data_IF_005868902505
#
_entry.id   IF_005868902505
#
_cell.length_a   1.000
_cell.length_b   1.000
_cell.length_c   1.000
_cell.angle_alpha   90.00
_cell.angle_beta   90.00
_cell.angle_gamma   90.00
#
_symmetry.space_group_name_H-M   'P 1'
#
loop_
_entity.id
_entity.type
_entity.pdbx_description
1 polymer ?
#
# COMPACT_ATOMS: atom_id res chain seq x y z
N UNK A 1 14.73 2.93 -3.95
CA UNK A 1 13.96 2.98 -2.96
C UNK A 1 13.01 2.07 -2.36
N UNK A 2 13.63 1.48 -1.11
CA UNK A 2 12.82 0.27 -0.27
C UNK A 2 11.48 0.94 0.92
N UNK A 3 10.85 1.18 0.57
CA UNK A 3 9.82 2.06 1.61
C UNK A 3 9.56 0.32 2.20
N UNK A 4 9.95 0.07 3.30
CA UNK A 4 9.54 -0.85 4.44
C UNK A 4 8.42 -0.75 5.69
N UNK A 5 7.24 -0.57 5.19
CA UNK A 5 6.14 -0.38 6.27
C UNK A 5 5.27 -1.39 6.79
N UNK A 6 4.55 -1.19 7.77
CA UNK A 6 3.57 -2.23 8.76
C UNK A 6 4.28 -3.02 9.28
N UNK A 7 3.67 -4.29 9.14
CA UNK A 7 4.16 -5.51 10.17
C UNK A 7 3.06 -7.23 9.58
N UNK A 8 3.30 -8.02 9.41
CA UNK A 8 2.52 -9.19 9.13
C UNK A 8 1.79 -9.36 9.27
N UNK A 9 1.22 -10.24 7.68
CA UNK A 9 -0.04 -10.44 7.20
C UNK A 9 -1.24 -10.45 8.40
N UNK A 10 -1.13 -11.31 9.76
CA UNK A 10 -2.35 -11.47 10.32
C UNK A 10 -2.53 -10.20 11.32
N UNK A 11 -1.64 -9.16 11.70
CA UNK A 11 -2.21 -8.37 12.29
C UNK A 11 -2.29 -7.00 11.45
N UNK A 12 -1.97 -7.10 10.23
CA UNK A 12 -2.34 -5.92 9.27
C UNK A 12 -3.96 -6.41 8.46
N UNK A 13 -4.48 -7.92 8.54
CA UNK A 13 -6.01 -8.76 8.11
C UNK A 13 -6.51 -7.99 9.41
N UNK A 14 -6.38 -8.07 10.70
CA UNK A 14 -6.82 -7.85 11.98
C UNK A 14 -7.31 -6.59 11.77
N UNK A 15 -6.47 -5.71 11.88
CA UNK A 15 -6.39 -4.12 12.04
C UNK A 15 -7.19 -3.71 10.60
N UNK A 16 -6.89 -4.13 9.37
CA UNK A 16 -7.64 -3.35 8.46
C UNK A 16 -8.86 -3.72 8.05
N UNK A 17 -9.46 -4.99 8.89
CA UNK A 17 -11.08 -5.52 9.42
C UNK A 17 -11.53 -4.78 9.99
N UNK A 18 -11.22 -4.19 11.16
CA UNK A 18 -12.17 -3.54 12.30
C UNK A 18 -12.05 -1.84 11.73
N UNK A 19 -11.13 -1.31 11.01
CA UNK A 19 -11.03 -0.48 10.21
C UNK A 19 -12.43 -0.31 9.40
N UNK A 20 -12.23 -0.86 8.09
CA UNK A 20 -13.21 -1.13 7.57
C UNK A 20 -14.45 -1.44 7.95
N UNK A 21 -14.39 -2.29 8.99
CA UNK A 21 -16.28 -2.41 9.34
C UNK A 21 -16.46 -1.23 9.95
N UNK A 22 -15.82 -0.20 10.60
CA UNK A 22 -16.41 1.08 10.98
C UNK A 22 -15.96 1.35 12.86
N UNK A 23 -15.55 0.36 12.85
CA UNK A 23 -14.75 0.18 14.68
C UNK A 23 -13.43 1.18 14.56
N UNK A 24 -13.78 1.93 15.75
CA UNK A 24 -12.83 2.91 16.26
C UNK A 24 -11.23 2.18 16.26
N UNK A 25 -10.61 2.05 15.88
CA UNK A 25 -9.40 1.60 15.88
C UNK A 25 -8.08 2.73 16.56
N UNK A 26 -8.42 3.29 17.73
CA UNK A 26 -7.72 4.44 18.25
C UNK A 26 -6.11 3.94 18.35
N UNK A 27 -5.22 4.68 18.26
CA UNK A 27 -3.78 5.45 18.53
C UNK A 27 -3.75 4.84 20.15
N UNK A 28 -2.82 3.93 20.06
CA UNK A 28 -2.05 3.23 21.84
C UNK A 28 -0.99 4.34 22.11
N UNK A 29 -1.36 5.26 23.12
CA UNK A 29 -0.65 6.03 23.80
C UNK A 29 0.31 5.64 24.38
N UNK A 30 1.68 5.55 23.97
CA UNK A 30 3.27 4.93 24.25
C UNK A 30 2.59 5.24 26.16
N UNK A 31 3.08 4.33 26.58
CA UNK A 31 3.60 3.89 28.37
C UNK A 31 2.01 3.96 28.97
N UNK A 32 0.86 3.21 28.76
CA UNK A 32 -0.06 3.27 29.29
C UNK A 32 -0.18 1.72 29.53
N UNK A 33 -0.97 0.99 30.35
CA UNK A 33 -1.22 -0.47 30.37
C UNK A 33 -2.26 -1.35 29.62
N UNK A 34 -2.92 0.24 28.80
CA UNK A 34 -3.27 -0.46 27.68
C UNK A 34 -2.39 -1.07 26.41
N UNK A 35 -1.06 0.00 26.36
CA UNK A 35 0.34 -0.35 25.31
C UNK A 35 0.49 -1.82 25.93
N UNK A 36 0.69 -2.29 27.04
CA UNK A 36 1.30 -3.72 27.33
C UNK A 36 0.42 -4.42 26.84
N UNK A 37 -1.26 -4.34 26.81
CA UNK A 37 -2.01 -5.58 26.68
C UNK A 37 -2.41 -5.61 25.21
N UNK A 38 -2.35 -4.81 24.20
CA UNK A 38 -2.19 -4.46 23.05
C UNK A 38 -0.56 -5.22 22.62
N UNK A 39 0.08 -4.82 22.69
CA UNK A 39 1.40 -5.62 22.69
C UNK A 39 1.69 -7.08 23.02
N UNK A 40 1.28 -7.97 24.02
CA UNK A 40 0.36 -9.27 23.82
C UNK A 40 -0.35 -9.53 23.28
N UNK A 41 -1.24 -8.98 22.89
CA UNK A 41 -2.34 -9.66 21.28
C UNK A 41 -1.40 -9.21 20.65
N UNK A 42 -0.60 -8.65 19.77
CA UNK A 42 0.13 -8.69 19.01
C UNK A 42 1.57 -9.46 18.66
N UNK A 43 1.80 -9.73 19.98
CA UNK A 43 3.00 -10.93 20.35
C UNK A 43 2.17 -12.55 20.02
N UNK A 44 1.15 -12.70 20.91
CA UNK A 44 0.22 -13.85 20.43
C UNK A 44 0.02 -14.11 18.80
N UNK A 45 -0.61 -12.58 18.05
CA UNK A 45 -0.83 -13.24 16.41
C UNK A 45 0.41 -13.39 15.92
N UNK A 46 1.57 -12.91 16.27
CA UNK A 46 3.14 -12.89 15.53
C UNK A 46 4.15 -13.66 16.47
N UNK A 47 4.49 -14.41 16.21
CA UNK A 47 5.58 -14.90 17.55
C UNK A 47 6.72 -14.66 17.24
N UNK A 48 7.46 -13.86 16.21
CA UNK A 48 8.58 -13.33 15.94
C UNK A 48 9.11 -11.92 16.58
N UNK A 49 7.63 -11.39 16.53
CA UNK A 49 7.51 -9.70 16.79
C UNK A 49 8.22 -9.60 18.83
N UNK A 50 8.26 -10.85 19.33
CA UNK A 50 9.20 -11.42 20.83
C UNK A 50 10.73 -10.77 20.16
N UNK A 51 10.98 -10.81 19.98
CA UNK A 51 12.57 -10.31 19.67
C UNK A 51 12.73 -9.11 18.70
N UNK A 52 11.33 -8.31 18.71
CA UNK A 52 11.48 -6.87 18.12
C UNK A 52 11.33 -5.88 18.91
N UNK A 53 12.17 -5.14 19.03
CA UNK A 53 11.57 -3.30 20.27
C UNK A 53 10.50 -2.95 19.78
N UNK A 54 9.72 -2.78 21.24
CA UNK A 54 8.24 -2.27 21.38
C UNK A 54 7.93 -1.15 19.96
N UNK A 55 8.68 -0.30 20.09
CA UNK A 55 9.06 0.84 19.16
C UNK A 55 8.89 0.57 17.56
N UNK A 56 9.23 -0.16 17.00
CA UNK A 56 9.17 -1.00 16.02
C UNK A 56 7.89 -1.72 15.68
N UNK A 57 7.36 -2.05 17.02
CA UNK A 57 5.70 -3.03 16.48
C UNK A 57 4.67 -1.83 16.48
N UNK A 58 5.48 -0.83 17.34
CA UNK A 58 4.01 0.32 17.21
C UNK A 58 4.06 1.06 16.29
N UNK A 59 5.44 1.39 16.06
CA UNK A 59 5.52 2.45 14.04
C UNK A 59 4.63 1.39 13.11
N UNK A 60 4.71 0.03 13.19
CA UNK A 60 4.61 -0.80 12.16
C UNK A 60 3.04 -0.96 12.11
N UNK A 61 2.33 -1.12 13.57
CA UNK A 61 1.10 -0.77 13.65
C UNK A 61 0.45 0.56 13.46
N UNK A 62 0.92 1.88 13.70
CA UNK A 62 0.45 2.86 13.21
C UNK A 62 0.54 3.17 11.83
N UNK A 63 1.28 2.75 10.82
CA UNK A 63 1.56 2.29 9.94
C UNK A 63 0.73 1.81 9.11
N UNK A 64 -0.13 0.49 9.79
CA UNK A 64 -0.78 -0.03 8.78
C UNK A 64 -2.56 0.87 8.98
N UNK A 65 -2.67 1.16 10.27
CA UNK A 65 -3.91 1.92 10.86
C UNK A 65 -3.77 3.12 10.17
N UNK A 66 -3.21 4.25 9.73
CA UNK A 66 -2.95 5.23 9.03
C UNK A 66 -3.00 5.25 7.56
N UNK A 67 -2.52 3.99 7.03
CA UNK A 67 -2.67 3.75 5.92
C UNK A 67 -3.95 3.04 5.49
N UNK A 68 -4.59 2.02 6.10
CA UNK A 68 -6.13 1.68 5.62
C UNK A 68 -7.31 3.07 6.11
N UNK A 69 -7.09 4.11 6.76
CA UNK A 69 -7.88 5.65 7.18
C UNK A 69 -7.46 6.24 6.00
N UNK A 70 -6.20 6.39 5.13
CA UNK A 70 -5.68 7.37 3.98
C UNK A 70 -6.88 7.02 2.89
N UNK A 71 -6.70 5.77 3.08
CA UNK A 71 -7.02 4.53 1.51
C UNK A 71 -9.11 5.03 1.84
N UNK A 72 -9.37 4.67 2.90
CA UNK A 72 -10.98 4.98 3.58
C UNK A 72 -11.44 6.51 3.30
N UNK A 73 -10.26 7.51 3.18
CA UNK A 73 -10.52 8.72 2.89
C UNK A 73 -10.36 9.20 1.64
N UNK A 74 -9.82 8.43 0.43
CA UNK A 74 -9.44 8.40 -0.19
C UNK A 74 -10.99 7.98 -1.39
N UNK A 75 -11.05 6.68 -1.22
CA UNK A 75 -11.86 6.01 -1.83
C UNK A 75 -13.81 7.20 -1.49
N UNK A 76 -13.40 6.94 -0.10
CA UNK A 76 -14.66 7.80 -0.07
C UNK A 76 -14.91 9.21 -0.52
N UNK A 77 -14.52 10.05 -0.84
CA UNK A 77 -13.91 11.10 -1.61
C UNK A 77 -14.05 10.98 -3.14
N UNK A 78 -12.93 10.14 -3.90
CA UNK A 78 -13.04 9.97 -4.88
C UNK A 78 -13.96 8.75 -5.58
N UNK A 79 -14.59 7.77 -5.47
CA UNK A 79 -15.17 6.59 -5.74
C UNK A 79 -16.87 6.78 -4.92
N UNK A 80 -16.55 7.39 -3.92
CA UNK A 80 -18.55 7.20 -3.46
C UNK A 80 -18.91 8.75 -3.75
N UNK A 81 -18.26 9.80 -3.40
CA UNK A 81 -18.80 10.98 -3.58
C UNK A 81 -18.81 11.27 -4.84
N UNK A 82 -17.96 10.80 -5.60
CA UNK A 82 -17.56 10.72 -7.32
C UNK A 82 -16.23 12.29 -7.24
N UNK A 83 -16.12 12.53 -6.28
CA UNK A 83 -15.87 14.02 -6.32
C UNK A 83 -14.08 13.96 -7.38
N UNK A 84 -13.51 14.77 -7.79
CA UNK A 84 -12.27 15.27 -8.62
C UNK A 84 -11.59 14.98 -7.52
N UNK A 85 -10.12 14.60 -7.82
CA UNK A 85 -8.72 14.25 -7.37
C UNK A 85 -8.67 15.34 -7.40
N UNK A 86 -8.14 16.23 -6.44
CA UNK A 86 -7.46 17.62 -6.29
C UNK A 86 -6.31 17.42 -5.33
N UNK A 87 -5.73 18.50 -5.96
CA UNK A 87 -4.19 18.29 -4.62
C UNK A 87 -4.47 18.39 -3.23
N UNK A 88 -5.97 19.03 -2.77
CA UNK A 88 -5.80 19.07 -1.39
C UNK A 88 -6.68 17.67 -1.19
N UNK A 89 -7.29 17.04 -1.70
CA UNK A 89 -7.66 15.73 -1.97
C UNK A 89 -6.22 14.87 -1.00
N UNK A 90 -5.19 14.66 -2.50
CA UNK A 90 -4.03 14.00 -2.09
C UNK A 90 -3.10 14.64 -0.72
N UNK A 91 -3.22 15.75 -0.72
CA UNK A 91 -2.46 16.17 0.34
C UNK A 91 -2.96 15.74 1.54
N UNK A 92 -4.28 15.95 1.61
CA UNK A 92 -4.88 15.50 2.87
C UNK A 92 -4.68 14.03 3.35
N UNK A 93 -5.08 12.68 1.87
CA UNK A 93 -4.77 11.61 2.11
C UNK A 93 -3.45 11.20 2.35
N UNK A 94 -2.54 12.16 2.21
CA UNK A 94 -1.30 11.70 2.58
C UNK A 94 -0.49 11.89 4.17
N UNK A 95 -1.45 13.38 4.24
CA UNK A 95 -1.31 13.51 6.10
C UNK A 95 -1.89 12.58 6.86
N UNK A 96 -3.17 11.81 6.80
CA UNK A 96 -3.57 11.01 7.26
C UNK A 96 -3.04 9.73 7.01
N UNK A 97 -1.93 9.62 6.23
CA UNK A 97 -1.07 7.91 5.84
C UNK A 97 0.01 8.33 6.96
N UNK A 98 0.59 9.78 6.84
CA UNK A 98 1.70 9.83 7.78
C UNK A 98 1.73 10.19 9.09
N UNK A 99 0.38 10.48 9.74
CA UNK A 99 0.14 10.77 11.03
C UNK A 99 0.63 9.85 11.86
N UNK A 100 1.21 10.72 13.49
CA UNK A 100 2.12 10.22 14.06
C UNK A 100 3.39 9.21 13.48
N UNK A 101 3.85 9.25 12.41
CA UNK A 101 4.51 8.59 11.64
C UNK A 101 6.18 9.96 11.83
N UNK A 102 6.80 9.52 12.49
CA UNK A 102 8.47 10.43 12.31
C UNK A 102 8.93 9.79 10.90
N UNK A 103 9.48 10.95 10.14
CA UNK A 103 11.07 10.25 9.31
C UNK A 103 12.10 10.12 10.10
N UNK A 104 12.63 8.83 10.23
CA UNK A 104 13.67 8.49 11.10
C UNK A 104 15.19 8.44 10.06
N UNK A 105 16.00 9.31 10.06
CA UNK A 105 17.22 9.37 8.99
C UNK A 105 18.54 9.22 10.15
N UNK A 106 19.22 8.39 9.58
CA UNK A 106 20.74 8.36 10.41
C UNK A 106 21.42 9.35 10.54
N UNK A 107 21.83 9.97 11.79
CA UNK A 107 22.46 11.40 11.58
C UNK A 107 22.00 12.76 11.21
N UNK A 108 20.67 12.41 11.59
CA UNK A 108 19.82 13.75 10.98
C UNK A 108 18.70 13.40 12.30
N UNK A 109 17.75 15.05 12.64
CA UNK A 109 16.85 15.04 13.66
C UNK A 109 15.04 14.52 13.22
N UNK A 110 15.14 13.72 13.69
CA UNK A 110 14.09 13.18 13.59
C UNK A 110 12.70 14.22 12.85
N UNK A 111 12.20 14.14 11.90
CA UNK A 111 11.22 15.08 10.86
C UNK A 111 10.01 14.40 11.67
N UNK A 112 9.03 15.21 12.16
CA UNK A 112 7.75 15.06 13.16
C UNK A 112 6.55 15.58 11.93
N UNK A 113 5.83 14.14 11.73
CA UNK A 113 4.86 14.38 10.94
C UNK A 113 3.93 15.68 10.07
N UNK A 114 4.00 16.30 11.18
CA UNK A 114 3.51 17.92 11.53
C UNK A 114 4.31 18.56 10.24
N UNK A 115 5.43 18.50 9.94
CA UNK A 115 6.36 19.31 9.66
C UNK A 115 6.63 18.85 7.57
N UNK A 116 5.81 17.48 7.64
CA UNK A 116 5.62 16.76 6.26
C UNK A 116 4.31 16.23 5.70
N UNK A 117 3.26 15.64 6.45
CA UNK A 117 2.24 15.15 6.12
C UNK A 117 1.68 16.22 5.77
N UNK A 118 1.28 16.00 4.19
CA UNK A 118 0.52 16.71 3.08
C UNK A 118 1.29 18.36 2.54
N UNK A 119 2.65 18.15 3.08
CA UNK A 119 3.35 19.19 2.36
C UNK A 119 4.27 19.32 1.37
N UNK A 120 4.17 19.53 0.83
CA UNK A 120 4.71 18.98 -0.70
C UNK A 120 6.37 19.62 -0.24
N UNK A 121 7.10 18.57 -0.56
CA UNK A 121 8.93 18.93 -0.79
C UNK A 121 9.45 20.07 -0.80
N UNK A 122 10.14 20.61 -0.16
CA UNK A 122 11.62 21.50 -0.27
C UNK A 122 12.87 20.94 -0.60
N UNK A 123 12.78 19.88 -0.29
CA UNK A 123 14.78 19.04 -0.36
C UNK A 123 14.51 18.28 -1.48
N UNK A 124 15.73 18.34 -2.89
CA UNK A 124 15.80 17.80 -3.64
C UNK A 124 15.83 15.96 -3.45
N UNK A 125 15.32 14.99 -4.05
CA UNK A 125 15.39 13.91 -3.90
C UNK A 125 15.64 12.71 -5.05
N UNK A 126 16.52 11.76 -4.73
CA UNK A 126 16.70 11.13 -5.77
C UNK A 126 15.93 9.25 -5.69
N UNK A 127 16.27 8.57 -6.56
CA UNK A 127 16.03 6.78 -5.83
C UNK A 127 17.08 6.26 -6.88
N UNK A 128 18.27 5.61 -6.75
CA UNK A 128 19.00 5.24 -7.51
C UNK A 128 20.28 6.32 -8.54
N UNK A 129 20.47 6.50 -9.28
CA UNK A 129 20.75 7.41 -10.25
C UNK A 129 20.09 8.78 -10.86
N UNK A 130 18.48 8.07 -11.18
CA UNK A 130 16.83 9.24 -10.76
C UNK A 130 16.73 10.16 -10.20
N UNK A 131 16.89 11.42 -10.70
CA UNK A 131 16.46 12.23 -10.04
C UNK A 131 14.82 12.52 -9.82
N UNK A 132 13.90 12.73 -8.94
CA UNK A 132 12.82 13.08 -9.20
C UNK A 132 12.38 14.75 -9.51
N UNK A 133 11.50 15.61 -9.87
CA UNK A 133 11.39 16.59 -10.16
C UNK A 133 11.78 17.68 -8.76
N UNK A 134 12.36 18.59 -9.52
CA UNK A 134 13.03 19.82 -8.52
C UNK A 134 11.95 20.58 -7.51
N UNK A 135 11.77 20.24 -6.42
CA UNK A 135 11.14 21.11 -5.37
C UNK A 135 10.33 21.82 -6.11
N UNK A 136 10.58 23.10 -6.41
CA UNK A 136 10.09 24.54 -6.40
C UNK A 136 9.38 24.31 -7.85
N UNK A 137 9.03 22.91 -8.69
CA UNK A 137 8.27 22.48 -9.76
C UNK A 137 7.23 21.57 -9.53
N UNK A 138 7.15 20.68 -8.24
CA UNK A 138 6.78 20.04 -7.71
C UNK A 138 4.94 21.20 -7.57
N UNK A 139 5.07 21.74 -6.69
CA UNK A 139 3.70 22.52 -6.54
C UNK A 139 2.58 22.70 -8.13
N UNK A 140 3.57 23.35 -8.93
CA UNK A 140 3.19 23.39 -10.30
C UNK A 140 2.57 22.23 -10.82
N UNK A 141 3.68 21.23 -10.70
CA UNK A 141 3.05 19.89 -11.48
C UNK A 141 1.86 19.28 -10.76
N UNK A 142 2.59 19.18 -9.71
CA UNK A 142 0.93 18.53 -8.98
C UNK A 142 -0.54 19.28 -9.50
N UNK A 143 -0.67 20.49 -9.99
CA UNK A 143 -1.87 21.03 -10.24
C UNK A 143 -1.95 20.44 -11.81
N UNK A 144 -0.64 20.72 -12.49
CA UNK A 144 -0.44 19.86 -14.34
C UNK A 144 -1.56 18.36 -13.84
N UNK A 145 -0.85 17.80 -12.95
CA UNK A 145 -1.64 16.34 -12.45
C UNK A 145 -2.97 16.44 -12.21
N UNK A 146 -3.47 17.12 -11.68
CA UNK A 146 -4.91 17.12 -11.31
C UNK A 146 -5.78 17.22 -12.38
N UNK A 147 -5.33 18.42 -12.91
CA UNK A 147 -5.98 19.22 -14.53
C UNK A 147 -6.33 18.11 -15.55
N UNK A 148 -5.06 17.48 -15.58
CA UNK A 148 -5.10 16.55 -16.54
C UNK A 148 -5.66 15.36 -16.26
N UNK A 149 -5.53 15.02 -15.18
CA UNK A 149 -6.59 13.54 -14.64
C UNK A 149 -7.98 13.80 -14.96
N UNK A 150 -8.28 15.38 -14.20
CA UNK A 150 -9.47 15.73 -14.54
C UNK A 150 -10.32 15.53 -16.23
N UNK A 151 -9.25 16.40 -16.56
CA UNK A 151 -9.81 16.25 -18.48
C UNK A 151 -9.90 14.76 -18.79
N UNK A 152 -8.82 13.98 -19.11
CA UNK A 152 -8.68 12.89 -19.30
C UNK A 152 -9.95 11.90 -18.69
N UNK A 153 -10.40 11.95 -17.31
CA UNK A 153 -11.47 11.20 -16.99
C UNK A 153 -13.17 12.16 -17.48
N UNK A 154 -12.95 13.21 -17.59
CA UNK A 154 -14.25 13.81 -18.68
C UNK A 154 -14.42 13.75 -19.67
N UNK A 155 -13.33 13.73 -20.45
CA UNK A 155 -13.10 12.97 -21.97
C UNK A 155 -13.28 11.67 -22.11
N UNK A 156 -12.94 10.91 -21.91
CA UNK A 156 -13.44 9.24 -21.24
C UNK A 156 -14.94 9.01 -20.96
N UNK A 157 -15.50 9.55 -20.04
CA UNK A 157 -16.74 9.40 -19.41
C UNK A 157 -17.79 10.11 -20.95
N UNK A 158 -17.17 11.22 -21.30
CA UNK A 158 -18.17 11.99 -22.42
C UNK A 158 -18.37 11.10 -23.82
N UNK A 159 -17.23 10.53 -23.45
CA UNK A 159 -17.07 9.29 -25.18
C UNK A 159 -17.64 8.25 -24.77
N UNK A 160 -18.07 7.83 -23.85
CA UNK A 160 -18.48 6.14 -22.68
C UNK A 160 -17.71 5.59 -22.80
N UNK A 161 -16.56 5.31 -23.03
CA UNK A 161 -15.76 4.46 -23.23
C UNK A 161 -14.27 5.09 -22.55
N UNK A 162 -13.77 4.61 -21.01
CA UNK A 162 -13.11 4.38 -20.25
C UNK A 162 -12.18 3.40 -20.20
N UNK A 163 -10.87 3.39 -20.69
CA UNK A 163 -9.60 2.49 -19.72
C UNK A 163 -9.26 2.26 -18.47
N UNK A 164 -9.53 1.56 -17.59
CA UNK A 164 -9.04 2.24 -16.42
C UNK A 164 -8.25 1.92 -16.02
N UNK A 165 -7.35 0.90 -16.79
CA UNK A 165 -5.96 0.20 -16.77
C UNK A 165 -5.26 1.45 -17.46
N UNK A 166 -5.13 1.86 -18.31
CA UNK A 166 -4.50 3.04 -18.75
C UNK A 166 -4.57 4.38 -17.98
N UNK A 167 -5.52 4.51 -17.79
CA UNK A 167 -5.92 5.79 -16.98
C UNK A 167 -5.00 6.07 -15.24
N UNK A 168 -5.53 4.67 -14.67
CA UNK A 168 -5.10 4.20 -13.82
C UNK A 168 -3.46 4.59 -13.82
N UNK A 169 -2.92 3.42 -14.78
CA UNK A 169 -1.04 3.61 -14.66
C UNK A 169 -0.18 4.57 -15.46
N UNK A 170 -1.14 5.35 -16.45
CA UNK A 170 -0.84 6.82 -16.66
C UNK A 170 -0.33 7.85 -15.40
N UNK A 171 -1.62 8.11 -14.77
CA UNK A 171 -1.40 8.92 -13.54
C UNK A 171 -0.45 8.21 -12.21
N UNK A 172 -0.08 7.23 -12.14
CA UNK A 172 0.58 6.80 -10.75
C UNK A 172 1.91 6.50 -11.28
N UNK A 173 1.71 6.74 -12.66
CA UNK A 173 3.70 6.74 -12.86
C UNK A 173 3.80 8.20 -12.98
N UNK A 174 3.06 9.21 -13.44
CA UNK A 174 3.59 10.77 -13.50
C UNK A 174 3.37 10.97 -11.87
N UNK A 175 2.38 10.54 -11.19
CA UNK A 175 2.71 10.97 -9.88
C UNK A 175 4.16 10.77 -9.28
N UNK A 176 4.41 8.95 -9.30
CA UNK A 176 5.90 8.71 -9.17
C UNK A 176 6.87 9.42 -9.40
N UNK A 177 7.01 10.15 -10.54
CA UNK A 177 8.04 10.87 -11.25
C UNK A 177 8.01 12.49 -10.78
N UNK A 178 6.78 12.95 -10.17
CA UNK A 178 7.15 14.09 -9.58
C UNK A 178 7.35 14.08 -8.35
N UNK A 179 6.77 12.74 -7.51
CA UNK A 179 7.64 12.47 -6.17
C UNK A 179 7.23 13.54 -5.29
N UNK A 180 5.78 14.27 -5.08
CA UNK A 180 5.37 15.65 -4.47
C UNK A 180 5.74 15.49 -2.41
N UNK A 181 5.97 14.64 -1.76
CA UNK A 181 6.12 14.39 -0.63
C UNK A 181 7.85 13.74 -0.41
N UNK A 182 8.00 13.93 1.34
CA UNK A 182 9.34 13.28 1.68
C UNK A 182 9.10 12.15 2.00
N UNK A 183 8.41 11.66 2.45
CA UNK A 183 8.18 9.92 2.31
C UNK A 183 6.61 9.88 2.38
N UNK A 184 6.33 8.31 1.53
CA UNK A 184 4.53 8.14 1.49
C UNK A 184 4.67 8.21 0.04
N UNK A 185 5.47 8.56 -0.85
CA UNK A 185 4.99 8.31 -1.91
C UNK A 185 4.63 7.36 -2.31
N UNK A 186 5.41 5.97 -2.08
CA UNK A 186 4.99 4.54 -2.65
C UNK A 186 3.54 4.53 -2.68
N UNK A 187 3.37 4.37 -1.36
CA UNK A 187 1.77 4.36 -0.49
C UNK A 187 0.69 5.20 -1.16
N UNK A 188 1.05 6.18 -1.40
CA UNK A 188 0.08 7.41 -1.94
C UNK A 188 -0.12 6.82 -3.81
N UNK A 189 1.05 6.87 -4.14
CA UNK A 189 1.02 6.22 -5.70
C UNK A 189 -0.04 4.77 -5.54
N UNK A 190 -0.02 4.20 -4.56
CA UNK A 190 -0.66 2.75 -5.24
C UNK A 190 -2.53 3.06 -4.96
N UNK A 191 -2.48 3.94 -3.61
CA UNK A 191 -3.56 4.45 -3.05
C UNK A 191 -4.41 5.18 -4.68
N UNK A 192 -3.97 5.89 -5.02
CA UNK A 192 -3.95 6.92 -6.61
C UNK A 192 -5.10 5.74 -8.05
N UNK A 193 -3.65 5.11 -7.97
CA UNK A 193 -4.06 3.54 -8.67
C UNK A 193 -4.94 2.82 -8.43
N UNK A 194 -5.40 2.70 -7.09
CA UNK A 194 -6.51 1.31 -6.90
C UNK A 194 -7.57 2.36 -6.69
N UNK A 195 -7.59 3.61 -6.38
CA UNK A 195 -8.61 4.58 -6.63
C UNK A 195 -9.61 5.00 -8.07
N UNK A 196 -8.55 4.70 -8.89
CA UNK A 196 -8.64 4.56 -9.94
C UNK A 196 -9.88 3.44 -10.77
N UNK A 197 -8.98 2.35 -10.30
CA UNK A 197 -9.00 1.33 -10.55
C UNK A 197 -10.60 0.69 -10.23
N UNK A 198 -11.09 0.93 -8.91
CA UNK A 198 -11.82 1.19 -8.17
C UNK A 198 -13.26 1.24 -8.66
N UNK A 199 -13.29 2.98 -9.05
CA UNK A 199 -13.87 3.87 -9.56
C UNK A 199 -14.69 3.17 -10.50
N UNK A 200 -13.89 2.61 -11.62
CA UNK A 200 -13.82 2.57 -13.35
C UNK A 200 -13.80 0.75 -13.14
N UNK A 201 -13.67 0.17 -12.86
CA UNK A 201 -13.78 -1.43 -12.97
C UNK A 201 -13.92 -2.03 -12.01
N UNK A 202 -14.44 -1.69 -10.52
CA UNK A 202 -14.81 -2.36 -9.55
C UNK A 202 -13.75 -3.06 -7.90
N UNK A 203 -12.48 -2.88 -9.36
CA UNK A 203 -11.30 -3.96 -8.56
C UNK A 203 -10.34 -2.89 -7.69
N UNK A 204 -9.62 -3.84 -7.16
CA UNK A 204 -8.39 -3.17 -5.91
C UNK A 204 -7.40 -4.73 -6.40
N UNK A 205 -6.61 -4.27 -6.94
CA UNK A 205 -5.32 -4.65 -7.24
C UNK A 205 -3.84 -4.59 -6.35
N UNK A 206 -3.80 -5.53 -5.50
CA UNK A 206 -2.42 -5.73 -4.76
C UNK A 206 -1.29 -5.63 -5.79
N UNK A 207 -0.56 -4.69 -5.31
CA UNK A 207 1.16 -4.50 -6.40
C UNK A 207 2.26 -4.33 -5.56
N UNK A 208 3.28 -5.55 -5.73
CA UNK A 208 4.32 -5.59 -5.01
C UNK A 208 4.35 -6.72 -3.87
N UNK A 209 2.92 -7.59 -4.01
CA UNK A 209 3.24 -8.47 -2.54
C UNK A 209 4.48 -9.31 -2.32
N UNK A 210 4.96 -9.65 -3.57
CA UNK A 210 6.59 -11.11 -3.87
C UNK A 210 7.68 -10.29 -4.94
N UNK A 211 8.52 -11.05 -4.06
CA UNK A 211 10.37 -10.17 -4.37
C UNK A 211 10.51 -9.97 -5.84
N UNK A 212 9.96 -11.31 -6.45
CA UNK A 212 10.27 -10.69 -8.24
C UNK A 212 8.98 -10.12 -8.87
N UNK A 213 7.83 -10.08 -8.13
CA UNK A 213 6.62 -9.09 -8.60
C UNK A 213 7.36 -7.53 -8.08
N UNK A 214 7.79 -7.63 -7.19
CA UNK A 214 8.23 -5.99 -6.82
C UNK A 214 9.64 -5.99 -7.74
N UNK A 215 10.61 -6.86 -7.67
CA UNK A 215 11.54 -6.10 -9.10
C UNK A 215 11.00 -6.09 -10.50
N UNK A 216 10.07 -6.82 -10.83
CA UNK A 216 9.31 -6.21 -12.23
C UNK A 216 8.59 -5.38 -12.09
N UNK A 217 7.75 -4.66 -11.45
CA UNK A 217 7.45 -3.61 -10.78
C UNK A 217 8.12 -2.41 -11.12
N UNK A 218 8.91 -2.25 -10.06
CA UNK A 218 10.16 -1.14 -10.47
C UNK A 218 11.03 -0.93 -11.12
N UNK A 219 11.14 -2.49 -12.29
CA UNK A 219 11.71 -2.40 -13.94
C UNK A 219 10.98 -1.17 -14.85
N UNK A 220 9.61 -1.89 -14.41
CA UNK A 220 8.61 -1.07 -15.15
C UNK A 220 8.56 0.25 -15.14
N UNK A 221 8.72 0.87 -13.68
CA UNK A 221 9.01 1.78 -13.39
C UNK A 221 9.74 2.50 -13.81
N UNK A 222 11.27 2.39 -14.09
CA UNK A 222 12.59 2.84 -14.08
C UNK A 222 12.21 3.00 -15.89
N UNK A 223 12.10 2.07 -16.69
CA UNK A 223 11.58 2.04 -18.18
C UNK A 223 10.93 3.10 -18.12
N UNK A 224 9.88 3.41 -17.41
CA UNK A 224 9.23 3.92 -18.72
C UNK A 224 9.52 6.06 -17.88
N UNK A 225 10.41 5.90 -17.13
CA UNK A 225 11.24 7.23 -16.67
C UNK A 225 12.11 7.73 -17.60
N UNK A 226 12.83 6.13 -17.84
CA UNK A 226 14.42 6.29 -18.55
C UNK A 226 14.40 6.37 -19.96
N UNK A 227 13.23 5.22 -20.63
CA UNK A 227 13.56 4.95 -22.61
C UNK A 227 12.31 5.80 -22.73
N UNK A 228 11.35 6.35 -22.07
CA UNK A 228 10.32 6.80 -23.09
C UNK A 228 8.76 5.98 -23.43
N UNK A 229 9.48 4.66 -22.40
CA UNK A 229 8.02 3.79 -22.64
C UNK A 229 7.23 3.92 -22.16
N UNK A 230 5.66 4.70 -22.55
CA UNK A 230 4.67 5.09 -22.02
C UNK A 230 3.53 4.53 -21.04
N UNK A 231 2.79 3.96 -20.79
CA UNK A 231 1.99 3.84 -19.49
C UNK A 231 1.60 2.57 -19.57
N UNK A 232 2.15 1.94 -21.08
CA UNK A 232 1.18 0.60 -21.85
C UNK A 232 1.92 -0.49 -20.96
N UNK A 233 3.38 -0.90 -20.87
CA UNK A 233 3.35 -1.81 -19.84
C UNK A 233 3.29 -2.11 -18.58
N UNK A 234 3.28 -0.86 -17.89
CA UNK A 234 2.51 -0.91 -16.44
C UNK A 234 0.96 -1.23 -16.47
N UNK A 235 0.07 -0.91 -17.74
CA UNK A 235 -1.35 -0.94 -17.32
C UNK A 235 -1.18 -2.32 -17.63
N UNK A 236 -0.77 -3.41 -19.22
CA UNK A 236 -0.60 -4.71 -19.29
C UNK A 236 -0.26 -5.68 -17.40
N UNK A 237 0.61 -4.79 -17.03
CA UNK A 237 1.20 -5.22 -16.13
C UNK A 237 -0.09 -5.64 -14.71
N UNK A 238 -1.03 -4.43 -14.11
CA UNK A 238 -1.62 -4.42 -13.41
C UNK A 238 -2.82 -5.31 -13.95
N UNK A 239 -3.19 -5.40 -15.01
CA UNK A 239 -4.03 -5.85 -15.80
C UNK A 239 -4.39 -7.34 -15.26
N UNK A 240 -2.36 -7.96 -15.83
CA UNK A 240 -2.33 -9.26 -15.49
C UNK A 240 -2.54 -9.91 -13.94
N UNK A 241 -2.16 -8.85 -12.86
CA UNK A 241 -1.85 -9.14 -11.71
C UNK A 241 -3.59 -8.63 -11.73
N UNK A 242 -4.53 -8.04 -11.78
CA UNK A 242 -5.66 -8.20 -11.79
C UNK A 242 -6.51 -9.38 -12.17
N UNK A 243 -6.45 -9.85 -13.40
CA UNK A 243 -7.10 -11.37 -14.13
C UNK A 243 -6.41 -12.34 -13.43
N UNK A 244 -5.44 -12.41 -12.53
CA UNK A 244 -4.71 -13.68 -11.30
C UNK A 244 -5.62 -13.20 -10.58
N UNK A 245 -5.81 -12.54 -9.67
CA UNK A 245 -6.28 -12.58 -8.48
C UNK A 245 -8.01 -12.77 -8.88
N UNK A 246 -8.55 -12.26 -9.75
CA UNK A 246 -9.78 -12.22 -9.70
C UNK A 246 -9.83 -14.08 -10.21
N UNK A 247 -8.77 -14.92 -10.64
CA UNK A 247 -9.25 -15.87 -10.96
C UNK A 247 -8.79 -16.98 -9.78
N UNK A 248 -7.81 -16.32 -8.55
CA UNK A 248 -7.82 -17.05 -7.32
C UNK A 248 -9.00 -16.94 -6.46
N UNK A 249 -9.92 -15.81 -6.56
CA UNK A 249 -11.33 -15.01 -6.02
C UNK A 249 -12.36 -16.27 -6.55
N UNK A 250 -12.48 -16.75 -7.80
CA UNK A 250 -12.98 -17.34 -8.58
C UNK A 250 -12.89 -19.11 -8.09
N UNK A 251 -11.71 -19.21 -7.99
CA UNK A 251 -11.61 -20.62 -7.35
C UNK A 251 -11.83 -20.78 -6.03
N UNK A 252 -11.48 -20.27 -4.98
CA UNK A 252 -11.73 -20.02 -3.62
C UNK A 252 -13.49 -20.41 -3.49
N UNK A 253 -14.11 -19.01 -4.73
CA UNK A 253 -15.53 -19.15 -4.51
C UNK A 253 -16.37 -20.83 -4.74
N UNK A 254 -16.00 -21.27 -5.78
CA UNK A 254 -15.84 -22.63 -6.66
C UNK A 254 -15.58 -24.09 -5.64
N UNK A 255 -14.69 -23.65 -4.80
CA UNK A 255 -14.00 -24.94 -3.91
C UNK A 255 -15.24 -24.27 -2.81
N UNK A 256 -16.04 -23.79 -2.65
CA UNK A 256 -16.98 -23.67 -0.89
C UNK A 256 -18.33 -24.65 -1.66
N UNK A 257 -18.72 -24.44 -2.79
CA UNK A 257 -19.73 -25.84 -2.98
C UNK A 257 -19.65 -27.37 -3.26
N UNK A 258 -19.68 -28.10 -1.65
CA UNK A 258 -19.54 -29.28 -1.35
C UNK A 258 -19.09 -29.64 -0.53
N UNK A 259 -19.29 -29.87 0.97
CA UNK A 259 -20.04 -31.41 1.49
C UNK A 259 -20.77 -31.15 2.42
N UNK A 260 -21.93 -31.12 2.94
CA UNK A 260 -22.96 -31.48 3.54
C UNK A 260 -22.16 -32.83 4.21
N UNK A 261 -22.29 -32.74 5.79
CA UNK A 261 -21.46 -33.95 6.49
C UNK A 261 -22.27 -35.40 6.15
N UNK A 262 -21.61 -36.40 5.53
CA UNK A 262 -22.41 -38.01 6.30
C UNK A 262 -21.04 -38.72 6.75
N UNK A 263 -20.88 -38.54 7.72
CA UNK A 263 -20.89 -40.03 8.55
C UNK A 263 -19.46 -40.27 8.77
N UNK A 264 -18.47 -40.82 9.81
CA UNK A 264 -17.50 -41.41 10.73
C UNK A 264 -16.31 -41.60 9.62
N UNK A 265 -15.72 -41.68 11.29
CA UNK A 265 -14.37 -42.55 11.65
C UNK A 265 -13.13 -41.78 11.26
N UNK A 266 -12.32 -41.51 11.88
CA UNK A 266 -10.54 -41.53 12.03
C UNK A 266 -10.28 -42.89 11.86
N UNK A 267 -8.93 -43.55 11.32
CA UNK A 267 -8.04 -43.60 12.23
C UNK A 267 -6.56 -42.93 12.35
N UNK A 268 -5.63 -42.78 13.06
CA UNK A 268 -4.36 -42.67 13.39
C UNK A 268 -3.45 -43.62 12.60
N UNK A 269 -2.01 -43.31 12.30
CA UNK A 269 -0.79 -43.51 12.25
C UNK A 269 0.11 -42.55 11.21
N UNK A 270 1.19 -41.72 11.74
CA UNK A 270 2.06 -42.21 12.67
C UNK A 270 3.26 -42.58 11.79
N UNK A 271 3.86 -42.04 11.33
CA UNK A 271 5.70 -42.59 12.02
C UNK A 271 7.10 -41.17 11.35
N UNK A 272 8.38 -41.13 11.71
CA UNK A 272 8.92 -40.48 12.16
C UNK A 272 9.87 -40.13 10.80
N UNK A 273 10.90 -39.07 11.01
CA UNK A 273 12.11 -39.38 10.84
C UNK A 273 12.99 -37.75 10.62
N UNK A 274 13.76 -37.53 11.93
CA UNK A 274 14.82 -36.41 12.39
C UNK A 274 15.42 -36.49 10.91
N UNK A 275 16.33 -34.83 10.75
CA UNK A 275 17.36 -34.32 9.85
C UNK A 275 17.71 -33.19 10.81
N UNK A 276 18.69 -33.50 11.23
CA UNK A 276 19.06 -31.94 11.97
C UNK A 276 19.69 -31.31 10.60
N UNK A 277 19.50 -29.46 10.21
CA UNK A 277 20.10 -28.84 9.44
C UNK A 277 20.60 -27.49 10.62
N UNK A 278 21.95 -27.35 10.53
CA UNK A 278 22.24 -26.45 11.38
C UNK A 278 21.90 -24.75 11.06
N UNK A 279 21.74 -24.07 11.77
CA UNK A 279 21.29 -22.62 12.25
C UNK A 279 22.27 -21.57 10.84
N UNK A 280 21.63 -20.75 9.96
CA UNK A 280 21.30 -19.49 9.52
C UNK A 280 20.55 -19.28 9.07
N UNK A 281 19.43 -18.29 9.30
CA UNK A 281 18.46 -17.87 8.61
C UNK A 281 18.34 -16.80 9.21
N UNK A 282 18.85 -15.58 8.76
CA UNK A 282 18.94 -14.05 8.69
C UNK A 282 16.78 -13.92 8.20
N UNK A 283 16.44 -13.29 9.75
CA UNK A 283 14.84 -13.42 9.30
C UNK A 283 14.69 -11.95 8.12
N UNK A 284 14.84 -11.94 7.06
CA UNK A 284 13.77 -11.03 6.09
C UNK A 284 12.01 -11.06 6.41
N UNK A 285 11.89 -10.02 7.12
CA UNK A 285 10.58 -9.97 7.49
C UNK A 285 10.31 -9.71 6.31
N UNK A 286 9.18 -10.10 5.59
CA UNK A 286 8.82 -9.84 4.99
C UNK A 286 7.18 -8.62 4.78
N UNK A 287 7.90 -7.27 4.33
CA UNK A 287 6.49 -6.11 4.60
C UNK A 287 5.00 -6.78 3.68
N UNK A 288 3.80 -6.72 4.20
CA UNK A 288 3.31 -6.93 3.12
C UNK A 288 2.49 -5.37 2.76
N UNK A 289 2.85 -5.47 1.57
CA UNK A 289 1.94 -4.44 0.44
C UNK A 289 0.83 -3.68 1.22
N UNK A 290 0.98 -2.94 1.69
CA UNK A 290 -0.89 -2.56 2.37
C UNK A 290 -1.73 -1.67 1.41
N UNK A 291 -1.16 -1.79 -0.12
CA UNK A 291 -1.88 -1.71 -1.44
C UNK A 291 -1.04 -2.05 -2.51
#
# INVERSE_FOLDING_TARGET
MRERAGLGWDITVHLCRKIFSGEDVTDIPERTPQCESDLLEMYRRQGNLKDMPAQYVLRGRREIIQHARAFQYLIHSFVVLRQDLTEETIKETHRILTKGIPIIEEGVDDVAPEKYGGIYRDVAVGAGSTMFTVPQFVPRKMKEFCENLKADITLAETRGVIDPFSIASKYSLEYVQIHPFRDGNGRTCRMILNAILCRYAGIIVPIGEQGEERSEYMTIKRNASENMEGHGPYALFVLTRAVTRLRELKKKMAGKGKKIDKGSSYPFHGFSRAGKVEVSKSYEIESYCIV
#
